data_IF_646737866462
#
_entry.id   IF_646737866462
#
_cell.length_a   1.000
_cell.length_b   1.000
_cell.length_c   1.000
_cell.angle_alpha   90.00
_cell.angle_beta   90.00
_cell.angle_gamma   90.00
#
_symmetry.space_group_name_H-M   'P 1'
#
loop_
_entity.id
_entity.type
_entity.pdbx_description
1 polymer ?
#
# COMPACT_ATOMS: atom_id res chain seq x y z
N UNK A 1 -2.35 -0.37 2.15
CA UNK A 1 -0.58 -0.28 1.70
C UNK A 1 -0.62 0.62 3.00
N UNK A 2 -1.14 1.86 3.06
CA UNK A 2 -0.15 2.71 4.05
C UNK A 2 0.14 1.90 5.08
N UNK A 3 -0.75 1.00 5.88
CA UNK A 3 -0.59 0.45 6.94
C UNK A 3 0.55 -0.53 7.09
N UNK A 4 0.58 -1.45 5.75
CA UNK A 4 2.23 -1.81 5.68
C UNK A 4 2.76 -1.08 5.88
N UNK A 5 2.92 -0.33 5.16
CA UNK A 5 4.10 0.53 5.22
C UNK A 5 4.37 1.29 6.27
N UNK A 6 3.32 1.65 7.17
CA UNK A 6 3.66 2.33 8.47
C UNK A 6 4.37 0.91 9.70
N UNK A 7 3.79 -0.67 9.21
CA UNK A 7 4.55 -1.51 10.29
C UNK A 7 5.76 -1.66 10.02
N UNK A 8 6.05 -1.88 8.59
CA UNK A 8 7.78 -2.05 7.80
C UNK A 8 8.44 -0.93 8.45
N UNK A 9 8.41 0.26 8.50
CA UNK A 9 8.86 1.39 8.85
C UNK A 9 8.57 2.29 9.78
N UNK A 10 8.20 2.16 11.12
CA UNK A 10 7.84 2.31 12.28
C UNK A 10 8.26 3.84 12.17
N UNK A 11 9.81 4.22 12.06
CA UNK A 11 10.17 5.75 11.75
C UNK A 11 10.27 6.44 10.79
N UNK A 12 9.24 5.70 9.65
CA UNK A 12 9.09 6.75 8.56
C UNK A 12 8.43 7.22 8.63
N UNK A 13 7.17 8.92 8.38
CA UNK A 13 5.84 9.24 8.42
C UNK A 13 5.70 8.43 6.70
N UNK A 14 4.63 8.06 7.07
CA UNK A 14 3.97 7.25 5.88
C UNK A 14 2.76 8.17 5.56
N UNK A 15 2.65 9.18 4.32
CA UNK A 15 1.41 9.92 3.95
C UNK A 15 0.09 9.26 4.30
N UNK A 16 -0.55 10.20 4.55
CA UNK A 16 -2.34 9.77 5.28
C UNK A 16 -2.97 10.87 4.74
N UNK A 17 -3.30 10.45 3.32
CA UNK A 17 -4.16 11.24 2.44
C UNK A 17 -5.61 10.23 2.42
N UNK A 18 -7.01 10.87 2.04
CA UNK A 18 -8.32 10.26 1.53
C UNK A 18 -7.86 9.85 0.82
N UNK A 19 -8.58 8.35 0.67
CA UNK A 19 -8.80 7.47 -0.55
C UNK A 19 -9.42 8.12 -2.32
N UNK A 20 -9.64 9.31 -1.84
CA UNK A 20 -10.20 10.45 -3.21
C UNK A 20 -9.28 11.72 -3.41
N UNK A 21 -8.10 11.78 -2.56
CA UNK A 21 -7.09 12.69 -2.68
C UNK A 21 -6.34 12.84 -4.09
N UNK A 22 -6.72 11.71 -5.10
CA UNK A 22 -5.75 11.87 -6.36
C UNK A 22 -5.63 13.10 -7.00
N UNK A 23 -6.46 13.62 -6.88
CA UNK A 23 -6.99 15.21 -7.59
C UNK A 23 -6.02 16.47 -6.72
N UNK A 24 -5.61 16.72 -6.07
CA UNK A 24 -4.74 17.21 -5.10
C UNK A 24 -3.23 17.65 -5.69
N UNK A 25 -3.11 18.59 -6.30
CA UNK A 25 -1.55 19.04 -6.06
C UNK A 25 -0.49 18.96 -5.09
N UNK A 26 0.20 17.91 -4.77
CA UNK A 26 0.87 17.40 -3.44
C UNK A 26 1.59 17.65 -4.19
N UNK A 27 3.18 17.27 -3.97
CA UNK A 27 4.25 17.26 -4.33
C UNK A 27 5.04 15.51 -4.05
N UNK A 28 3.98 15.13 -4.39
CA UNK A 28 3.57 13.51 -3.96
C UNK A 28 3.97 12.79 -5.85
N UNK A 29 4.88 11.70 -5.98
CA UNK A 29 4.96 11.27 -7.03
C UNK A 29 4.24 10.31 -7.93
N UNK A 30 3.86 9.63 -6.18
CA UNK A 30 2.56 8.52 -6.02
C UNK A 30 1.40 8.48 -5.20
N UNK A 31 0.79 7.72 -4.92
CA UNK A 31 -0.30 7.26 -3.58
C UNK A 31 0.79 7.08 -2.18
N UNK A 32 1.92 6.70 -2.65
CA UNK A 32 3.04 6.44 -1.14
C UNK A 32 4.10 6.86 -2.03
N UNK A 33 5.14 7.12 -1.28
CA UNK A 33 6.59 7.39 -1.17
C UNK A 33 7.06 7.75 -0.15
N UNK A 34 8.32 6.40 -0.63
CA UNK A 34 9.93 6.30 0.40
C UNK A 34 11.04 6.28 -0.17
N UNK A 35 11.82 7.10 0.28
CA UNK A 35 12.80 7.79 -0.38
C UNK A 35 12.71 8.11 -1.54
N UNK A 36 12.84 7.55 -2.54
CA UNK A 36 13.34 7.91 -3.82
C UNK A 36 12.03 6.55 -4.77
N UNK A 37 11.63 6.65 -4.38
CA UNK A 37 10.58 5.29 -4.34
C UNK A 37 9.27 5.89 -4.40
N UNK A 38 8.50 6.06 -5.66
CA UNK A 38 6.70 6.23 -5.76
C UNK A 38 6.33 5.03 -6.20
N UNK A 39 5.18 4.92 -5.05
CA UNK A 39 4.25 3.66 -5.25
C UNK A 39 2.97 4.08 -5.53
N UNK A 40 2.30 3.22 -6.84
CA UNK A 40 1.25 2.98 -7.19
C UNK A 40 -0.14 2.56 -7.32
N UNK A 41 -1.02 2.67 -6.96
CA UNK A 41 -1.71 1.19 -5.64
C UNK A 41 -3.07 1.40 -6.78
N UNK A 42 -3.23 0.51 -7.69
CA UNK A 42 -4.73 0.73 -8.34
C UNK A 42 -5.53 -0.75 -8.27
N UNK A 43 -6.61 -0.84 -8.39
CA UNK A 43 -7.15 -1.74 -8.73
C UNK A 43 -7.54 -2.26 -10.53
N UNK A 44 -7.61 -1.27 -11.07
CA UNK A 44 -7.25 -0.91 -12.49
C UNK A 44 -6.38 -0.24 -13.27
N UNK A 45 -5.02 -0.75 -14.25
CA UNK A 45 -3.96 -0.12 -14.32
C UNK A 45 -4.58 0.43 -15.63
N UNK A 46 -3.97 1.67 -15.69
CA UNK A 46 -4.77 2.35 -17.41
C UNK A 46 -3.38 3.11 -17.72
N UNK A 47 -3.52 3.61 -19.02
CA UNK A 47 -2.40 4.18 -19.39
C UNK A 47 -2.25 5.37 -19.02
N UNK A 48 -2.86 5.93 -18.45
CA UNK A 48 -2.63 7.23 -17.97
C UNK A 48 -1.79 6.97 -16.47
N UNK A 49 -1.80 6.23 -15.78
CA UNK A 49 -0.82 5.71 -14.86
C UNK A 49 0.63 4.93 -15.08
N UNK A 50 0.77 4.14 -16.56
CA UNK A 50 2.05 4.20 -17.22
C UNK A 50 2.79 5.38 -17.38
N UNK A 51 1.87 6.32 -18.17
CA UNK A 51 2.49 7.99 -18.07
C UNK A 51 2.75 8.44 -17.54
N UNK A 52 2.35 9.10 -16.15
CA UNK A 52 2.88 8.83 -14.77
C UNK A 52 4.22 8.55 -14.58
N UNK A 53 4.28 7.24 -14.35
CA UNK A 53 5.30 6.71 -14.01
C UNK A 53 6.50 6.83 -14.78
N UNK A 54 6.70 6.84 -16.38
CA UNK A 54 7.79 7.35 -16.99
C UNK A 54 7.70 8.55 -16.98
N UNK A 55 7.07 9.92 -16.02
CA UNK A 55 7.54 10.95 -16.16
C UNK A 55 8.62 11.10 -14.74
N UNK A 56 7.79 10.13 -13.57
CA UNK A 56 8.45 9.77 -12.67
C UNK A 56 10.20 9.42 -12.67
N UNK A 57 9.79 8.53 -13.39
CA UNK A 57 11.12 7.80 -13.94
C UNK A 57 12.07 9.17 -14.63
N UNK A 58 12.00 9.91 -15.48
CA UNK A 58 12.33 10.94 -16.27
C UNK A 58 13.01 11.77 -15.15
N UNK A 59 11.92 12.24 -13.94
CA UNK A 59 12.29 13.09 -12.74
C UNK A 59 12.86 12.16 -11.63
N UNK A 60 13.98 11.32 -12.15
CA UNK A 60 15.19 10.37 -11.06
C UNK A 60 13.76 9.58 -9.91
N UNK A 61 13.01 9.47 -9.94
CA UNK A 61 12.21 8.65 -9.13
C UNK A 61 11.95 7.42 -9.79
N UNK A 62 12.03 5.91 -8.62
CA UNK A 62 11.62 4.21 -9.39
C UNK A 62 9.93 4.52 -8.78
N UNK A 63 9.24 4.13 -9.59
CA UNK A 63 8.47 4.01 -9.64
C UNK A 63 7.63 2.14 -9.53
N UNK A 64 6.88 2.05 -8.80
CA UNK A 64 5.97 0.74 -8.64
C UNK A 64 4.77 0.75 -8.03
N UNK A 65 3.82 -0.35 -9.22
CA UNK A 65 3.19 -0.58 -9.61
C UNK A 65 2.72 -1.44 -8.38
N UNK A 66 1.65 -1.20 -7.76
CA UNK A 66 0.46 -2.39 -6.80
C UNK A 66 -0.56 -2.34 -7.56
N UNK A 67 -0.36 -3.74 -8.31
CA UNK A 67 -1.92 -4.10 -8.58
C UNK A 67 -2.51 -5.71 -8.04
N UNK A 68 -3.71 -5.39 -8.14
CA UNK A 68 -4.26 -7.08 -8.05
C UNK A 68 -3.24 -7.72 -8.65
N UNK A 69 -3.33 -9.17 -8.14
CA UNK A 69 -2.51 -10.40 -8.71
C UNK A 69 -3.13 -10.84 -10.49
N UNK A 70 -4.18 -10.46 -10.81
CA UNK A 70 -4.65 -11.42 -11.72
C UNK A 70 -4.85 -9.73 -12.95
N UNK A 71 -4.33 -8.63 -12.34
CA UNK A 71 -3.64 -7.68 -13.48
C UNK A 71 -2.16 -7.08 -13.48
N UNK A 72 -1.45 -8.29 -12.39
CA UNK A 72 -0.14 -8.00 -12.70
C UNK A 72 0.29 -7.97 -14.28
N UNK A 73 -0.33 -9.36 -14.95
CA UNK A 73 0.56 -9.22 -16.78
C UNK A 73 -0.05 -8.35 -17.57
N UNK A 74 -1.23 -7.83 -17.02
CA UNK A 74 -2.10 -6.47 -17.80
C UNK A 74 -1.17 -5.24 -18.14
N UNK A 75 -0.46 -5.55 -16.95
CA UNK A 75 0.02 -4.00 -16.13
C UNK A 75 1.83 -3.83 -16.81
N UNK A 76 2.24 -5.09 -16.81
CA UNK A 76 3.79 -5.29 -17.15
C UNK A 76 3.59 -5.23 -18.96
N UNK A 77 2.06 -6.00 -19.65
CA UNK A 77 2.42 -5.56 -20.90
C UNK A 77 1.77 -4.36 -21.12
N UNK A 78 1.33 -3.25 -20.57
CA UNK A 78 1.04 -1.74 -20.80
C UNK A 78 2.44 -1.26 -20.60
N UNK A 79 3.06 -1.67 -19.34
CA UNK A 79 4.76 -0.84 -19.72
C UNK A 79 5.67 -1.23 -20.78
N UNK A 80 5.30 -2.28 -21.26
CA UNK A 80 6.54 -3.21 -21.90
C UNK A 80 6.16 -2.18 -23.70
N UNK A 81 4.66 -2.28 -23.60
CA UNK A 81 4.37 -1.28 -25.32
C UNK A 81 4.94 0.19 -25.39
N UNK A 82 5.12 0.80 -24.18
CA UNK A 82 6.34 2.01 -23.91
C UNK A 82 7.31 1.97 -23.57
N UNK A 83 8.44 0.36 -23.64
CA UNK A 83 9.68 0.78 -23.69
C UNK A 83 10.05 0.54 -22.27
N UNK A 84 8.95 0.66 -21.28
CA UNK A 84 8.79 0.68 -19.96
C UNK A 84 9.79 -0.52 -18.63
N UNK A 85 9.61 -1.33 -19.47
CA UNK A 85 9.46 -2.76 -18.81
C UNK A 85 10.36 -3.22 -17.69
N UNK A 86 11.56 -2.69 -17.73
CA UNK A 86 12.78 -2.58 -16.96
C UNK A 86 12.73 -1.25 -16.09
N UNK A 87 11.88 -0.66 -16.30
CA UNK A 87 11.89 0.70 -15.66
C UNK A 87 10.97 1.16 -14.56
N UNK A 88 9.65 0.06 -14.86
CA UNK A 88 8.48 0.55 -13.90
C UNK A 88 8.37 -1.05 -13.28
N UNK A 89 8.88 -1.16 -12.30
CA UNK A 89 8.59 -2.31 -11.46
C UNK A 89 6.32 -2.99 -11.20
N UNK A 90 6.34 -4.00 -11.72
CA UNK A 90 4.90 -4.20 -11.71
C UNK A 90 4.78 -5.20 -10.46
N UNK A 91 3.81 -5.48 -9.05
CA UNK A 91 3.95 -6.40 -8.51
C UNK A 91 2.50 -6.16 -7.91
N UNK A 92 1.93 -7.79 -7.04
CA UNK A 92 0.79 -8.10 -7.08
C UNK A 92 0.74 -7.09 -5.68
N UNK A 93 -0.36 -6.60 -5.16
CA UNK A 93 -0.63 -5.90 -3.86
C UNK A 93 -0.24 -6.58 -2.94
N UNK A 94 -1.56 -8.29 -2.82
CA UNK A 94 -1.09 -9.05 -2.13
C UNK A 94 -0.36 -9.64 -1.79
N UNK A 95 0.46 -10.32 -2.28
CA UNK A 95 1.48 -10.46 -2.16
C UNK A 95 2.83 -9.50 -1.74
N UNK A 96 2.63 -8.63 -1.75
CA UNK A 96 3.43 -6.94 -1.70
C UNK A 96 3.15 -7.18 -0.09
N UNK A 97 2.09 -7.06 0.64
CA UNK A 97 1.29 -6.93 1.83
C UNK A 97 1.98 -7.96 2.43
N UNK A 98 1.49 -9.53 1.89
CA UNK A 98 1.91 -10.70 2.86
C UNK A 98 3.11 -11.53 3.15
N UNK A 99 4.39 -10.80 2.12
CA UNK A 99 5.47 -11.02 2.44
C UNK A 99 5.91 -10.25 3.44
N UNK A 100 5.33 -8.82 3.63
CA UNK A 100 5.76 -8.13 4.74
C UNK A 100 5.68 -8.44 6.25
N UNK A 101 4.23 -9.23 6.49
CA UNK A 101 3.99 -9.77 7.74
C UNK A 101 4.43 -10.50 7.95
N UNK A 102 5.17 -11.47 6.91
CA UNK A 102 6.10 -12.89 6.76
C UNK A 102 7.45 -12.40 7.39
N UNK A 103 8.10 -11.71 6.22
CA UNK A 103 9.14 -10.73 6.95
C UNK A 103 9.19 -10.03 8.65
N UNK A 104 8.42 -9.39 9.08
CA UNK A 104 8.33 -8.83 10.14
C UNK A 104 8.13 -10.00 11.40
N UNK A 105 7.60 -10.74 11.10
CA UNK A 105 7.05 -12.58 11.95
C UNK A 105 8.37 -12.98 11.78
N UNK A 106 9.38 -12.80 11.51
CA UNK A 106 10.49 -13.63 10.68
C UNK A 106 10.12 -15.04 10.80
N UNK A 107 8.79 -15.23 9.79
CA UNK A 107 8.69 -16.39 9.42
C UNK A 107 8.27 -17.05 10.46
N UNK A 108 7.59 -16.73 11.95
CA UNK A 108 6.93 -17.34 12.61
C UNK A 108 5.52 -17.78 12.63
N UNK A 109 4.94 -18.68 12.97
CA UNK A 109 3.17 -18.65 12.49
C UNK A 109 2.48 -18.04 13.35
N UNK A 110 3.02 -17.74 14.72
CA UNK A 110 2.18 -17.18 15.85
C UNK A 110 2.12 -15.63 15.86
N UNK A 111 3.55 -15.19 15.56
CA UNK A 111 3.70 -14.03 15.08
C UNK A 111 3.49 -13.19 13.76
N UNK A 112 3.15 -14.13 12.52
CA UNK A 112 2.24 -13.86 11.59
C UNK A 112 1.15 -13.77 11.89
N UNK A 113 0.43 -14.40 12.51
CA UNK A 113 -0.94 -14.58 13.33
C UNK A 113 -1.14 -12.78 13.62
N UNK A 114 -0.20 -12.50 14.49
CA UNK A 114 -0.63 -11.29 15.14
C UNK A 114 -0.11 -9.94 14.25
N UNK A 115 1.13 -10.34 13.30
CA UNK A 115 1.48 -9.15 12.39
C UNK A 115 0.01 -9.08 11.46
N UNK A 116 -0.66 -9.71 11.31
CA UNK A 116 -2.15 -9.78 9.97
C UNK A 116 -2.82 -8.88 11.32
N UNK A 117 -3.16 -9.16 12.76
CA UNK A 117 -4.59 -8.60 13.28
C UNK A 117 -3.44 -6.76 13.53
N UNK A 118 -2.35 -6.78 13.64
CA UNK A 118 -1.38 -5.65 13.72
C UNK A 118 -1.65 -4.67 12.54
N UNK A 119 -1.98 -5.38 11.32
CA UNK A 119 -1.96 -5.04 9.98
C UNK A 119 -3.67 -4.06 9.81
N UNK A 120 -4.66 -4.95 10.10
CA UNK A 120 -6.09 -4.74 9.83
C UNK A 120 -6.36 -3.50 10.97
N UNK A 121 -5.61 -3.61 12.95
CA UNK A 121 -5.68 -2.73 13.25
C UNK A 121 -5.07 -1.15 12.76
N UNK A 122 -4.07 -1.47 12.19
CA UNK A 122 -3.41 -0.07 11.85
C UNK A 122 -3.63 0.75 10.72
N UNK A 123 -4.84 -0.27 9.64
CA UNK A 123 -5.67 -0.12 8.62
C UNK A 123 -6.51 1.04 9.42
N UNK A 124 -7.49 0.67 10.51
CA UNK A 124 -8.39 0.62 10.87
C UNK A 124 -8.30 1.81 11.64
N UNK A 125 -7.03 1.81 12.47
CA UNK A 125 -6.72 3.61 12.54
C UNK A 125 -5.91 4.56 12.01
N UNK A 126 -5.78 4.27 10.42
CA UNK A 126 -5.45 4.99 9.39
C UNK A 126 -6.86 5.74 8.64
N UNK A 127 -7.75 4.59 8.72
CA UNK A 127 -9.27 5.41 8.38
C UNK A 127 -9.72 6.31 9.34
N UNK A 128 -10.00 5.62 10.36
CA UNK A 128 -10.32 6.79 11.68
C UNK A 128 -9.76 7.97 11.32
N UNK A 129 -8.68 8.08 11.49
CA UNK A 129 -7.90 9.69 11.54
C UNK A 129 -8.53 10.08 10.24
N UNK A 130 -8.15 9.32 8.86
CA UNK A 130 -8.67 10.26 7.68
C UNK A 130 -9.76 10.57 7.31
N UNK A 131 -10.77 9.45 7.16
CA UNK A 131 -11.83 9.35 6.18
C UNK A 131 -13.11 9.81 7.54
N UNK A 132 -14.19 10.65 7.12
CA UNK A 132 -15.26 11.18 7.20
C UNK A 132 -16.60 10.19 7.19
N UNK A 133 -16.19 8.72 6.18
CA UNK A 133 -16.59 7.92 6.67
C UNK A 133 -15.92 6.61 6.65
N UNK A 134 -16.46 5.64 8.23
CA UNK A 134 -15.89 5.00 8.09
C UNK A 134 -16.29 3.54 8.17
N UNK A 135 -16.95 3.30 6.56
CA UNK A 135 -17.61 2.31 5.93
C UNK A 135 -16.39 1.50 5.33
N UNK A 136 -15.15 2.17 4.88
CA UNK A 136 -14.19 1.65 4.67
C UNK A 136 -13.16 0.59 5.52
N UNK A 137 -13.74 0.45 7.01
CA UNK A 137 -12.71 -0.01 8.04
C UNK A 137 -13.45 -1.65 8.27
N UNK A 138 -12.83 -2.25 8.06
CA UNK A 138 -12.11 -3.69 8.07
C UNK A 138 -12.86 -4.44 9.40
N UNK A 139 -14.23 -5.23 9.39
CA UNK A 139 -14.74 -5.56 10.62
C UNK A 139 -13.92 -6.71 11.17
N UNK A 140 -13.46 -6.49 12.61
CA UNK A 140 -12.40 -7.20 13.43
C UNK A 140 -12.94 -8.52 13.10
N UNK A 141 -12.26 -9.48 12.79
CA UNK A 141 -12.77 -10.99 13.63
C UNK A 141 -12.55 -11.06 14.92
N UNK A 142 -13.63 -11.94 15.77
CA UNK A 142 -12.96 -12.24 17.23
C UNK A 142 -11.67 -12.44 18.14
N UNK A 143 -11.19 -13.03 16.94
CA UNK A 143 -9.55 -14.02 17.06
C UNK A 143 -8.58 -12.40 17.53
N UNK A 144 -8.88 -11.60 16.21
CA UNK A 144 -7.84 -10.92 16.57
C UNK A 144 -8.15 -9.84 18.31
N UNK A 145 -9.60 -9.47 18.54
CA UNK A 145 -9.51 -8.95 19.63
C UNK A 145 -8.87 -9.65 21.02
N UNK A 146 -8.65 -11.05 20.79
CA UNK A 146 -8.31 -12.30 21.49
C UNK A 146 -6.49 -12.03 21.67
N UNK A 147 -6.30 -11.52 20.00
CA UNK A 147 -4.78 -11.65 20.09
C UNK A 147 -4.56 -10.51 20.61
N UNK A 148 -4.94 -9.45 20.39
CA UNK A 148 -4.42 -7.79 20.99
C UNK A 148 -5.40 -7.49 21.87
N UNK A 149 -6.23 -7.87 22.47
CA UNK A 149 -7.05 -6.67 23.64
C UNK A 149 -8.01 -6.06 22.77
N UNK A 150 -8.94 -4.99 23.42
CA UNK A 150 -10.19 -4.66 22.63
C UNK A 150 -9.51 -3.24 21.81
N UNK A 151 -10.19 -2.78 20.98
CA UNK A 151 -9.40 -1.77 19.96
C UNK A 151 -10.15 -0.74 20.61
N UNK A 152 -8.87 0.40 21.57
CA UNK A 152 -9.38 2.06 22.18
C UNK A 152 -8.92 2.56 20.98
N UNK A 153 -9.82 3.45 20.50
CA UNK A 153 -9.33 4.74 19.81
C UNK A 153 -9.13 5.72 21.02
N UNK A 154 -7.93 6.23 20.87
CA UNK A 154 -7.82 7.76 21.93
C UNK A 154 -8.14 8.52 21.05
N UNK A 155 -9.33 9.41 21.51
CA UNK A 155 -9.80 10.71 21.40
C UNK A 155 -8.62 11.69 20.74
#
# INVERSE_FOLDING_TARGET
MGAKLQLRFPDIEIGSDRANAADLQTDREGDFQIGTTAFHVTTAPMEKLISRCAENKRAGYRPIILTLESKVIAARQMADNVGMSDQISVQAAETFIGNNIEEIAIYDGDKIREGLARLIRTYNARINAIEVDKSLMIDEPRWITNTLGEFEFKE
#
